data_IF_324651097444
#
_entry.id   IF_324651097444
#
_cell.length_a   1.000
_cell.length_b   1.000
_cell.length_c   1.000
_cell.angle_alpha   90.00
_cell.angle_beta   90.00
_cell.angle_gamma   90.00
#
_symmetry.space_group_name_H-M   'P 1'
#
loop_
_entity.id
_entity.type
_entity.pdbx_description
1 polymer ?
#
# COMPACT_ATOMS: atom_id res chain seq x y z
N UNK A 1 7.27 -11.73 -6.93
CA UNK A 1 6.57 -10.04 -6.52
C UNK A 1 6.58 -9.00 -5.98
N UNK A 2 7.88 -8.84 -5.51
CA UNK A 2 8.90 -7.76 -4.81
C UNK A 2 9.45 -6.91 -6.34
N UNK A 3 9.60 -7.35 -7.62
CA UNK A 3 10.65 -7.03 -8.57
C UNK A 3 9.34 -6.21 -9.58
N UNK A 4 8.19 -7.01 -9.31
CA UNK A 4 7.17 -6.69 -10.28
C UNK A 4 6.02 -5.48 -9.97
N UNK A 5 6.07 -5.53 -8.63
CA UNK A 5 5.79 -4.06 -7.47
C UNK A 5 6.84 -3.04 -7.98
N UNK A 6 8.52 -3.00 -7.87
CA UNK A 6 8.89 -2.29 -8.12
C UNK A 6 9.12 -1.40 -9.27
N UNK A 7 8.92 -2.19 -10.36
CA UNK A 7 8.78 -2.21 -11.31
C UNK A 7 7.53 -1.37 -12.09
N UNK A 8 7.14 -1.51 -11.27
CA UNK A 8 5.19 -1.20 -11.39
C UNK A 8 5.56 0.29 -11.27
N UNK A 9 6.52 0.79 -9.73
CA UNK A 9 6.14 2.05 -9.10
C UNK A 9 7.39 2.42 -9.46
N UNK A 10 8.40 2.08 -10.24
CA UNK A 10 10.15 2.54 -11.05
C UNK A 10 9.22 4.11 -11.48
N UNK A 11 8.71 4.34 -13.06
CA UNK A 11 8.50 4.92 -13.66
C UNK A 11 7.90 6.56 -12.85
N UNK A 12 6.79 6.66 -11.67
CA UNK A 12 6.54 7.46 -10.30
C UNK A 12 7.57 7.76 -9.90
N UNK A 13 8.51 7.05 -9.50
CA UNK A 13 10.00 7.32 -8.33
C UNK A 13 10.60 7.76 -9.43
N UNK A 14 10.56 8.04 -10.64
CA UNK A 14 12.00 8.46 -11.17
C UNK A 14 11.69 9.81 -12.34
N UNK A 15 10.71 10.09 -12.45
CA UNK A 15 10.18 11.12 -13.31
C UNK A 15 10.98 12.43 -12.76
N UNK A 16 12.03 12.77 -13.60
CA UNK A 16 12.72 14.01 -13.39
C UNK A 16 11.39 15.37 -13.08
N UNK A 17 10.37 15.41 -13.14
CA UNK A 17 9.70 16.57 -13.93
C UNK A 17 8.30 17.17 -12.84
N UNK A 18 8.19 15.95 -11.73
CA UNK A 18 6.95 15.61 -11.01
C UNK A 18 7.80 16.58 -9.32
N UNK A 19 6.82 17.54 -8.73
CA UNK A 19 7.26 17.49 -7.74
C UNK A 19 7.04 16.52 -6.74
N UNK A 20 7.65 16.42 -5.50
CA UNK A 20 7.98 15.45 -4.55
C UNK A 20 6.37 14.77 -3.99
N UNK A 21 5.79 15.81 -3.61
CA UNK A 21 4.62 15.41 -2.83
C UNK A 21 3.36 14.78 -4.32
N UNK A 22 2.89 15.04 -4.83
CA UNK A 22 2.62 14.86 -6.24
C UNK A 22 3.32 13.60 -6.77
N UNK A 23 4.39 12.83 -6.44
CA UNK A 23 5.20 12.10 -6.53
C UNK A 23 4.36 10.80 -5.63
N UNK A 24 4.74 11.31 -4.46
CA UNK A 24 4.16 10.71 -3.63
C UNK A 24 2.50 10.30 -3.23
N UNK A 25 2.15 11.24 -4.25
CA UNK A 25 0.61 10.74 -4.09
C UNK A 25 0.41 9.44 -5.24
N UNK A 26 0.72 9.81 -6.69
CA UNK A 26 1.06 8.88 -7.68
C UNK A 26 1.74 7.55 -7.29
N UNK A 27 2.83 7.80 -6.30
CA UNK A 27 2.92 6.39 -5.84
C UNK A 27 2.14 5.56 -5.42
N UNK A 28 1.65 6.05 -4.24
CA UNK A 28 0.57 5.12 -3.60
C UNK A 28 -0.68 4.96 -4.73
N UNK A 29 -0.78 5.91 -5.32
CA UNK A 29 -1.91 5.53 -6.45
C UNK A 29 -1.56 4.32 -7.47
N UNK A 30 0.25 4.56 -7.58
CA UNK A 30 0.56 2.81 -8.83
C UNK A 30 0.35 1.66 -7.88
N UNK A 31 0.88 2.08 -6.50
CA UNK A 31 0.65 1.11 -5.51
C UNK A 31 -0.80 0.14 -6.01
N UNK A 32 -1.73 0.86 -5.50
CA UNK A 32 -3.17 0.62 -5.99
C UNK A 32 -3.81 0.14 -6.36
N UNK A 33 -3.43 0.55 -7.51
CA UNK A 33 -3.83 0.34 -9.05
C UNK A 33 -3.24 -1.13 -9.63
N UNK A 34 -1.67 -1.11 -9.32
CA UNK A 34 -1.02 -2.81 -9.36
C UNK A 34 -1.52 -3.65 -8.76
N UNK A 35 -2.15 -3.68 -7.63
CA UNK A 35 -3.22 -4.56 -6.68
C UNK A 35 -4.25 -4.93 -7.68
N UNK A 36 -5.50 -3.42 -7.47
CA UNK A 36 -6.34 -3.62 -8.05
C UNK A 36 -6.85 -4.53 -9.65
N UNK A 37 -5.53 -3.99 -10.26
CA UNK A 37 -5.33 -5.13 -11.48
C UNK A 37 -5.02 -6.52 -11.59
N UNK A 38 -4.96 -6.81 -10.25
CA UNK A 38 -4.91 -8.35 -10.07
C UNK A 38 -5.55 -8.95 -8.78
N UNK A 39 -6.97 -7.77 -8.84
CA UNK A 39 -7.22 -8.46 -7.67
C UNK A 39 -7.91 -10.02 -7.40
N UNK A 40 -8.46 -10.55 -8.82
CA UNK A 40 -8.75 -11.97 -8.50
C UNK A 40 -7.96 -12.58 -8.07
N UNK A 41 -6.46 -12.30 -8.99
CA UNK A 41 -5.66 -13.70 -8.73
C UNK A 41 -5.16 -13.39 -7.41
N UNK A 42 -4.86 -12.16 -6.53
CA UNK A 42 -4.76 -11.41 -5.33
C UNK A 42 -5.88 -12.45 -4.34
N UNK A 43 -7.17 -12.48 -4.63
CA UNK A 43 -8.28 -12.62 -3.61
C UNK A 43 -7.89 -14.57 -4.10
N UNK A 44 -7.56 -15.26 -4.87
CA UNK A 44 -7.51 -16.28 -4.96
C UNK A 44 -6.19 -17.13 -4.17
N UNK A 45 -5.24 -16.41 -4.34
CA UNK A 45 -4.17 -16.31 -3.26
C UNK A 45 -4.03 -15.99 -2.10
N UNK A 46 -5.02 -15.47 -1.16
CA UNK A 46 -5.30 -14.47 -0.44
C UNK A 46 -5.22 -15.69 0.95
N UNK A 47 -6.45 -16.42 0.75
CA UNK A 47 -6.32 -17.68 1.41
C UNK A 47 -5.47 -18.59 2.15
N UNK A 48 -4.33 -18.99 1.05
CA UNK A 48 -2.97 -19.75 0.92
C UNK A 48 -1.67 -18.62 1.90
N UNK A 49 -2.13 -17.35 1.60
CA UNK A 49 -0.79 -16.48 1.83
C UNK A 49 -1.26 -16.18 3.71
N UNK A 50 -2.51 -15.67 4.17
CA UNK A 50 -2.90 -15.85 5.41
C UNK A 50 -2.77 -17.31 6.20
N UNK A 51 -2.67 -18.21 5.75
CA UNK A 51 -3.05 -19.32 6.71
C UNK A 51 -1.71 -19.15 7.22
N UNK A 52 -1.59 -19.86 8.61
CA UNK A 52 -0.91 -20.34 10.27
C UNK A 52 0.58 -20.79 9.00
N UNK A 53 -0.04 -22.06 8.35
CA UNK A 53 1.35 -22.75 7.87
C UNK A 53 1.96 -21.87 6.44
N UNK A 54 2.00 -20.47 6.20
CA UNK A 54 2.57 -19.85 5.42
C UNK A 54 2.90 -18.42 5.99
N UNK A 55 2.74 -18.32 7.29
CA UNK A 55 3.38 -17.23 8.30
C UNK A 55 4.75 -17.31 8.45
N UNK A 56 5.32 -18.16 7.94
CA UNK A 56 7.46 -18.24 7.87
C UNK A 56 7.33 -17.82 6.67
N UNK A 57 6.34 -17.93 5.59
CA UNK A 57 6.86 -17.40 4.11
C UNK A 57 6.83 -16.31 4.07
N UNK A 58 5.59 -15.84 4.52
CA UNK A 58 5.34 -14.15 4.57
C UNK A 58 5.84 -13.28 4.91
N UNK A 59 6.63 -13.98 6.52
CA UNK A 59 7.59 -12.93 6.98
C UNK A 59 8.99 -12.89 6.32
N UNK A 60 9.44 -14.18 5.75
CA UNK A 60 11.06 -13.80 4.85
C UNK A 60 10.46 -13.52 4.06
N UNK A 61 9.44 -12.89 3.39
CA UNK A 61 8.92 -12.08 2.35
C UNK A 61 8.99 -10.79 2.36
N UNK A 62 8.40 -10.80 3.47
CA UNK A 62 8.68 -8.78 3.62
C UNK A 62 9.48 -7.87 3.18
N UNK A 63 10.97 -8.72 4.16
CA UNK A 63 12.49 -7.61 3.61
C UNK A 63 12.68 -7.60 2.14
N UNK A 64 11.86 -9.05 1.40
CA UNK A 64 12.97 -8.73 0.02
C UNK A 64 11.71 -7.73 -0.69
N UNK A 65 9.97 -7.19 -0.03
CA UNK A 65 9.77 -6.42 -0.95
C UNK A 65 10.40 -4.52 -0.30
N UNK A 66 10.20 -4.63 0.89
CA UNK A 66 11.20 -3.63 1.39
C UNK A 66 12.32 -3.43 0.80
N UNK A 67 13.54 -4.48 0.86
CA UNK A 67 14.37 -3.79 -0.19
C UNK A 67 13.96 -3.23 -1.94
N UNK A 68 13.32 -3.61 -2.09
CA UNK A 68 13.05 -3.69 -3.40
C UNK A 68 12.35 -2.03 -3.81
N UNK A 69 11.20 -2.10 -3.13
CA UNK A 69 10.40 -0.71 -2.82
C UNK A 69 10.81 0.65 -1.76
N UNK A 70 11.50 0.01 -0.86
CA UNK A 70 11.50 1.05 0.18
C UNK A 70 12.60 2.33 -0.47
N UNK A 71 13.43 2.16 -1.25
CA UNK A 71 15.10 2.87 -2.36
C UNK A 71 13.83 3.88 -3.08
N UNK A 72 12.87 3.00 -3.56
CA UNK A 72 12.28 3.93 -4.51
C UNK A 72 11.26 5.14 -3.91
N UNK A 73 10.35 4.37 -2.91
CA UNK A 73 10.12 5.78 -1.97
C UNK A 73 10.81 6.76 -1.46
N UNK A 74 12.43 6.02 -0.99
CA UNK A 74 13.30 7.27 -0.32
C UNK A 74 13.45 8.38 -2.07
N UNK A 75 13.38 7.45 -2.91
CA UNK A 75 13.78 8.92 -4.12
C UNK A 75 12.61 9.75 -4.04
N UNK A 76 11.39 9.16 -3.73
CA UNK A 76 10.61 10.51 -3.35
C UNK A 76 10.19 11.06 -2.60
N UNK A 77 10.76 10.84 -1.05
CA UNK A 77 10.73 11.72 -0.05
C UNK A 77 12.30 12.69 -0.24
N UNK A 78 13.02 12.08 -0.73
CA UNK A 78 13.94 13.23 -1.21
C UNK A 78 13.59 13.98 -2.05
N UNK A 79 13.27 13.70 -2.76
CA UNK A 79 12.62 14.99 -3.92
C UNK A 79 11.52 15.91 -3.07
N UNK A 80 11.01 15.24 -2.29
CA UNK A 80 9.87 16.48 -1.77
C UNK A 80 10.37 17.13 -0.24
N UNK A 81 11.18 16.68 -0.09
CA UNK A 81 12.46 17.09 0.99
C UNK A 81 12.64 18.61 0.19
N UNK A 82 13.39 18.50 -0.61
CA UNK A 82 14.34 19.33 -1.80
C UNK A 82 13.37 20.38 -2.04
N UNK A 83 12.24 19.64 -2.73
CA UNK A 83 11.02 21.02 -2.75
C UNK A 83 10.11 21.27 -1.22
N UNK A 84 10.66 21.26 -0.54
CA UNK A 84 10.31 21.88 0.87
C UNK A 84 8.60 21.57 0.91
N UNK A 85 8.46 20.55 1.19
CA UNK A 85 6.65 19.92 1.05
C UNK A 85 7.14 19.18 2.39
N UNK A 86 8.25 18.61 3.03
CA UNK A 86 8.39 17.93 3.25
C UNK A 86 9.53 17.95 4.51
N UNK A 87 9.72 17.71 5.80
CA UNK A 87 10.28 18.09 6.68
C UNK A 87 11.45 16.55 7.64
N UNK A 88 11.01 15.72 6.90
CA UNK A 88 11.81 14.33 7.16
C UNK A 88 13.28 14.05 6.82
N UNK A 89 13.90 13.81 7.73
CA UNK A 89 15.29 13.81 7.94
C UNK A 89 15.72 12.67 7.49
N UNK A 90 15.37 11.79 7.23
CA UNK A 90 15.84 10.71 6.97
C UNK A 90 15.13 9.30 5.99
N UNK A 91 15.25 10.38 4.93
CA UNK A 91 14.26 9.47 3.71
C UNK A 91 14.40 8.07 3.66
N UNK A 92 15.72 7.76 3.74
CA UNK A 92 15.64 5.97 3.45
C UNK A 92 15.29 5.23 4.70
N UNK A 93 15.35 5.63 5.63
CA UNK A 93 15.02 4.89 7.12
C UNK A 93 13.68 5.10 7.16
N UNK A 94 12.86 6.71 6.92
CA UNK A 94 11.34 6.50 6.47
C UNK A 94 10.90 5.68 5.99
N UNK A 95 11.37 5.30 4.38
CA UNK A 95 10.42 4.79 3.72
C UNK A 95 10.43 3.40 4.15
N UNK A 96 11.39 2.65 4.54
CA UNK A 96 11.47 1.18 5.17
C UNK A 96 10.25 1.36 6.40
N UNK A 97 10.16 2.16 7.29
CA UNK A 97 9.40 2.36 8.10
C UNK A 97 7.79 2.40 7.61
N UNK A 98 7.77 3.66 6.32
CA UNK A 98 6.47 3.51 6.03
C UNK A 98 5.96 2.17 4.84
N UNK A 99 6.53 1.45 4.12
CA UNK A 99 6.98 -0.06 3.45
C UNK A 99 6.09 -1.12 4.44
N UNK A 100 7.11 -0.64 5.57
CA UNK A 100 6.51 -2.25 6.83
C UNK A 100 4.98 -1.57 7.50
N UNK A 101 4.41 -0.47 7.30
CA UNK A 101 3.40 0.39 7.39
C UNK A 101 2.40 -0.33 6.39
N UNK A 102 2.32 0.22 5.56
CA UNK A 102 2.04 -0.46 4.37
C UNK A 102 1.84 -2.18 4.50
N UNK A 103 2.52 -2.88 4.51
CA UNK A 103 2.51 -4.56 4.63
C UNK A 103 1.64 -4.66 5.67
N UNK A 104 1.93 -4.39 6.65
CA UNK A 104 1.32 -4.67 8.04
C UNK A 104 -0.71 -3.91 7.14
N UNK A 105 -0.66 -2.69 6.93
CA UNK A 105 -2.02 -2.51 6.21
C UNK A 105 -3.12 -3.63 5.82
N UNK A 106 -1.89 -3.69 4.63
CA UNK A 106 -1.96 -4.85 3.40
C UNK A 106 -2.99 -6.49 4.27
N UNK A 107 -1.78 -6.84 5.28
CA UNK A 107 -2.46 -8.08 6.01
C UNK A 107 -3.55 -7.76 6.55
N UNK A 108 -3.65 -6.95 7.35
CA UNK A 108 -5.58 -6.75 8.13
C UNK A 108 -6.29 -6.44 7.25
N UNK A 109 -5.79 -5.62 6.32
CA UNK A 109 -6.94 -5.66 4.86
C UNK A 109 -7.39 -7.07 4.06
N UNK A 110 -6.29 -7.42 4.35
CA UNK A 110 -6.48 -9.27 3.70
C UNK A 110 -7.46 -9.82 4.71
N UNK A 111 -6.95 -9.61 6.20
CA UNK A 111 -7.98 -10.75 6.94
C UNK A 111 -9.10 -10.21 7.14
N UNK A 112 -9.44 -8.49 6.59
CA UNK A 112 -11.23 -8.32 6.37
C UNK A 112 -11.89 -8.71 5.42
N UNK A 113 -10.89 -8.86 3.82
CA UNK A 113 -11.62 -9.53 2.92
C UNK A 113 -11.75 -11.18 3.10
N UNK A 114 -11.00 -11.84 4.32
CA UNK A 114 -11.26 -12.90 4.04
C UNK A 114 -12.65 -13.39 5.22
N UNK A 115 -12.45 -12.86 6.30
CA UNK A 115 -13.71 -12.77 6.56
C UNK A 115 -15.11 -12.24 6.09
N UNK A 116 -15.02 -11.21 5.33
CA UNK A 116 -16.14 -11.43 4.56
C UNK A 116 -16.49 -12.16 3.32
N UNK A 117 -15.70 -13.06 2.63
CA UNK A 117 -15.80 -14.09 2.19
C UNK A 117 -16.07 -15.28 2.87
N UNK A 118 -15.95 -15.76 4.22
CA UNK A 118 -16.54 -16.65 4.92
C UNK A 118 -17.88 -16.37 5.68
N UNK A 119 -18.19 -14.94 5.79
CA UNK A 119 -19.76 -14.39 6.65
C UNK A 119 -20.13 -13.95 5.71
N UNK A 120 -20.03 -13.64 4.21
CA UNK A 120 -20.77 -13.16 3.07
C UNK A 120 -20.85 -11.67 3.72
N UNK A 121 -20.80 -11.33 4.67
CA UNK A 121 -20.88 -9.79 5.21
C UNK A 121 -20.04 -8.70 5.38
N UNK A 122 -19.53 -7.87 4.23
CA UNK A 122 -18.73 -7.04 4.38
C UNK A 122 -18.74 -6.04 5.56
N UNK A 123 -17.49 -5.83 5.87
CA UNK A 123 -16.96 -4.44 7.27
C UNK A 123 -16.44 -3.35 6.57
N UNK A 124 -17.14 -2.79 5.45
CA UNK A 124 -16.44 -1.82 4.61
C UNK A 124 -16.42 -0.46 5.73
N UNK A 125 -16.59 -0.40 6.44
CA UNK A 125 -16.83 1.06 7.26
C UNK A 125 -15.83 0.75 8.19
N UNK A 126 -15.55 -0.67 8.75
CA UNK A 126 -14.30 -0.61 9.83
C UNK A 126 -12.33 -0.40 8.69
N UNK A 127 -12.99 -1.05 7.62
CA UNK A 127 -11.92 -1.32 6.71
C UNK A 127 -11.41 0.25 6.07
N UNK A 128 -12.51 1.12 6.12
CA UNK A 128 -12.35 2.29 5.86
C UNK A 128 -11.69 3.10 7.26
N UNK A 129 -12.29 2.85 8.24
CA UNK A 129 -11.38 3.22 9.12
C UNK A 129 -10.10 2.87 10.04
N UNK A 130 -9.63 2.02 9.10
CA UNK A 130 -8.58 1.02 9.11
C UNK A 130 -7.64 1.85 8.04
N UNK A 131 -7.94 2.38 6.78
CA UNK A 131 -7.29 3.07 5.75
C UNK A 131 -6.79 3.97 6.57
N UNK A 132 -8.08 5.00 6.69
CA UNK A 132 -7.73 6.30 7.20
C UNK A 132 -6.78 6.70 8.66
N UNK A 133 -6.86 5.68 9.46
CA UNK A 133 -6.01 5.68 10.71
C UNK A 133 -4.39 5.49 10.10
N UNK A 134 -4.64 4.60 9.41
CA UNK A 134 -3.20 4.20 8.74
C UNK A 134 -2.40 5.87 7.61
N UNK A 135 -3.42 6.16 6.75
CA UNK A 135 -3.48 7.66 6.28
C UNK A 135 -2.67 8.62 7.05
N UNK A 136 -3.91 8.82 7.79
CA UNK A 136 -3.61 9.86 9.47
C UNK A 136 -2.15 9.58 9.61
N UNK A 137 -1.78 8.10 10.43
CA UNK A 137 -0.15 8.53 10.65
C UNK A 137 1.09 8.43 9.94
N UNK A 138 0.95 8.04 8.61
CA UNK A 138 1.54 8.50 7.68
C UNK A 138 1.96 9.54 7.29
N UNK A 139 0.64 10.33 7.07
CA UNK A 139 1.04 11.65 6.79
C UNK A 139 1.88 12.35 8.10
N UNK A 140 1.43 12.19 9.32
CA UNK A 140 2.02 12.09 11.17
C UNK A 140 3.59 12.03 10.59
N UNK A 141 4.56 10.58 10.05
CA UNK A 141 5.64 10.31 10.07
C UNK A 141 6.54 11.01 8.84
N UNK A 142 5.61 11.51 7.60
CA UNK A 142 5.75 12.38 6.57
C UNK A 142 5.95 13.60 7.40
N UNK A 143 5.34 14.56 8.30
CA UNK A 143 4.95 15.98 8.37
C UNK A 143 4.83 16.39 7.16
N UNK A 144 3.27 15.88 6.62
CA UNK A 144 2.56 16.30 5.67
C UNK A 144 1.07 16.65 6.85
N UNK A 145 0.92 17.85 6.14
CA UNK A 145 -0.11 18.35 6.06
C UNK A 145 -1.52 16.97 6.07
N UNK A 146 -2.96 17.26 7.22
CA UNK A 146 -4.02 16.50 7.33
C UNK A 146 -4.58 16.04 5.42
N UNK A 147 -4.74 15.23 5.09
CA UNK A 147 -5.37 14.88 3.87
C UNK A 147 -4.73 15.46 2.90
N UNK A 148 -3.39 15.30 2.59
CA UNK A 148 -1.99 15.68 1.79
C UNK A 148 -1.85 14.06 0.88
N UNK A 149 -2.32 12.71 1.37
CA UNK A 149 -1.88 11.97 0.38
C UNK A 149 -3.76 10.84 0.58
N UNK A 150 -3.52 10.01 -0.59
CA UNK A 150 -4.45 8.80 -0.81
C UNK A 150 -3.90 7.92 -1.05
N UNK A 151 -3.83 6.97 0.36
CA UNK A 151 -3.23 5.94 0.58
C UNK A 151 -4.09 4.71 -0.18
N UNK A 152 -4.99 4.60 0.05
CA UNK A 152 -5.75 3.78 -0.94
C UNK A 152 -7.00 4.32 -1.39
N UNK A 153 -7.33 3.69 -2.63
CA UNK A 153 -8.75 5.03 -3.27
C UNK A 153 -9.33 3.99 -2.99
N UNK A 154 -10.44 4.70 -2.10
CA UNK A 154 -11.86 4.79 -1.93
C UNK A 154 -12.53 3.46 -2.88
N UNK A 155 -12.50 3.53 -4.02
CA UNK A 155 -13.03 2.77 -5.01
C UNK A 155 -12.61 1.23 -4.94
N UNK A 156 -11.40 1.74 -5.42
CA UNK A 156 -9.98 0.66 -5.32
C UNK A 156 -10.57 -0.48 -3.82
N UNK A 157 -10.65 0.45 -3.02
CA UNK A 157 -10.75 -0.48 -1.40
C UNK A 157 -12.34 -1.05 -1.56
N UNK A 158 -13.37 -0.60 -1.78
CA UNK A 158 -14.69 -0.85 -2.38
C UNK A 158 -14.92 -2.04 -2.69
N UNK A 159 -13.74 -2.15 -4.21
CA UNK A 159 -14.03 -3.44 -5.04
C UNK A 159 -13.48 -4.68 -4.13
N UNK A 160 -12.64 -4.65 -3.17
CA UNK A 160 -12.55 -5.93 -2.02
C UNK A 160 -13.79 -6.22 -1.73
N UNK A 161 -14.42 -5.64 -0.94
CA UNK A 161 -15.59 -5.94 -0.37
C UNK A 161 -16.74 -5.97 -1.69
N UNK A 162 -17.27 -6.43 -2.45
CA UNK A 162 -17.78 -6.73 -3.31
C UNK A 162 -18.10 -8.39 -3.69
N UNK A 163 -18.73 -9.06 -3.53
CA UNK A 163 -19.11 -10.26 -4.18
C UNK A 163 -18.33 -10.53 -5.31
N UNK A 164 -17.40 -11.98 -5.80
CA UNK A 164 -17.30 -11.94 -7.34
C UNK A 164 -17.94 -12.30 -8.03
N UNK A 165 -19.00 -11.24 -8.73
CA UNK A 165 -19.78 -12.18 -9.70
C UNK A 165 -19.62 -13.34 -10.03
N UNK A 166 -20.38 -14.34 -9.94
CA UNK A 166 -20.97 -15.31 -10.81
C UNK A 166 -21.88 -14.39 -11.88
N UNK A 167 -20.90 -14.38 -12.81
CA UNK A 167 -21.30 -14.19 -14.35
C UNK A 167 -22.16 -15.39 -14.73
N UNK A 168 -23.48 -15.08 -14.51
CA UNK A 168 -24.67 -16.24 -15.11
C UNK A 168 -24.95 -15.75 -16.25
#
# INVERSE_FOLDING_TARGET
MADQIATALAPVATDPDLPGLEKLRRFFGALGRWKGRRRDLLLALLRVWQSDDNAVVRQKLRPGIADRVAPLLAAVLRRARDDGETAVPYPEQTARVVVSLIQDLNDRLGDMVLSFDETGRPDLPAAQETVAAYTCALERILGLPAESIVLVDPAVLRSWFTPNGDET
#
